data_IF_005035137001
#
_entry.id   IF_005035137001
#
_cell.length_a   1.000
_cell.length_b   1.000
_cell.length_c   1.000
_cell.angle_alpha   90.00
_cell.angle_beta   90.00
_cell.angle_gamma   90.00
#
_symmetry.space_group_name_H-M   'P 1'
#
loop_
_entity.id
_entity.type
_entity.pdbx_description
1 polymer ?
#
# COMPACT_ATOMS: atom_id res chain seq x y z
N UNK A 1 6.22 -30.14 -0.83
CA UNK A 1 4.71 -30.38 -0.99
C UNK A 1 4.02 -29.81 0.43
N UNK A 2 3.69 -28.18 0.40
CA UNK A 2 2.82 -27.69 1.43
C UNK A 2 1.75 -28.92 2.35
N UNK A 3 2.13 -29.59 3.46
CA UNK A 3 0.76 -29.60 4.38
C UNK A 3 0.27 -28.69 4.76
N UNK A 4 -1.22 -28.53 4.21
CA UNK A 4 -1.45 -27.30 4.53
C UNK A 4 -2.80 -27.89 5.94
N UNK A 5 -3.09 -29.34 6.30
CA UNK A 5 -3.46 -29.36 7.82
C UNK A 5 -2.87 -29.25 8.94
N UNK A 6 -1.21 -28.54 8.89
CA UNK A 6 -0.48 -28.01 9.61
C UNK A 6 -0.09 -26.77 10.02
N UNK A 7 -0.95 -26.02 8.58
CA UNK A 7 -0.93 -24.44 8.38
C UNK A 7 -2.66 -24.20 9.14
N UNK A 8 -2.37 -22.98 9.61
CA UNK A 8 -3.53 -21.79 9.90
C UNK A 8 -3.96 -20.57 9.37
N UNK A 9 -4.77 -20.27 9.03
CA UNK A 9 -5.59 -18.89 8.63
C UNK A 9 -6.55 -18.04 9.61
N UNK A 10 -7.27 -17.27 9.18
CA UNK A 10 -7.77 -16.44 9.76
C UNK A 10 -9.19 -17.08 10.88
N UNK A 11 -9.75 -18.19 10.07
CA UNK A 11 -10.29 -18.76 10.50
C UNK A 11 -10.72 -20.88 10.97
N UNK A 12 -9.01 -20.92 11.48
CA UNK A 12 -8.69 -22.23 11.45
C UNK A 12 -7.71 -22.56 10.53
N UNK A 13 -7.84 -23.83 10.48
CA UNK A 13 -6.83 -24.71 9.46
C UNK A 13 -6.81 -24.42 7.83
N UNK A 14 -5.67 -24.82 7.80
CA UNK A 14 -5.63 -24.43 5.96
C UNK A 14 -6.06 -24.97 5.34
N UNK A 15 -6.79 -26.41 5.18
CA UNK A 15 -6.85 -27.50 4.34
C UNK A 15 -7.83 -26.98 3.09
N UNK A 16 -8.48 -25.61 3.79
CA UNK A 16 -9.04 -25.02 2.49
C UNK A 16 -8.66 -24.42 0.72
N UNK A 17 -7.55 -23.42 2.26
CA UNK A 17 -6.65 -23.07 1.07
C UNK A 17 -6.24 -23.11 -0.81
N UNK A 18 -5.94 -24.47 -0.58
CA UNK A 18 -5.24 -25.04 -2.01
C UNK A 18 -6.86 -24.54 -3.22
N UNK A 19 -7.52 -25.25 -2.34
CA UNK A 19 -9.05 -24.95 -3.36
C UNK A 19 -9.66 -23.44 -3.73
N UNK A 20 -9.72 -23.07 -2.58
CA UNK A 20 -9.36 -21.34 -3.54
C UNK A 20 -8.51 -20.32 -3.91
N UNK A 21 -7.25 -20.76 -4.11
CA UNK A 21 -6.53 -20.91 -5.04
C UNK A 21 -6.24 -21.22 -6.25
N UNK A 22 -6.93 -22.34 -6.53
CA UNK A 22 -6.86 -23.19 -7.36
C UNK A 22 -7.91 -22.62 -8.40
N UNK A 23 -9.24 -21.92 -7.61
CA UNK A 23 -10.81 -21.07 -7.84
C UNK A 23 -10.54 -19.84 -8.63
N UNK A 24 -9.50 -19.20 -8.09
CA UNK A 24 -9.51 -17.79 -8.07
C UNK A 24 -8.73 -17.57 -10.06
N UNK A 25 -9.54 -17.02 -10.56
CA UNK A 25 -9.59 -16.65 -12.02
C UNK A 25 -8.67 -14.79 -12.02
N UNK A 26 -8.14 -14.79 -13.35
CA UNK A 26 -7.80 -13.56 -13.64
C UNK A 26 -8.61 -12.09 -13.51
N UNK A 27 -9.93 -12.28 -13.33
CA UNK A 27 -11.11 -10.95 -13.01
C UNK A 27 -11.15 -10.73 -11.73
N UNK A 28 -10.46 -9.53 -11.73
CA UNK A 28 -10.28 -8.83 -9.99
C UNK A 28 -11.85 -8.72 -9.25
N UNK A 29 -12.67 -8.58 -10.37
CA UNK A 29 -14.20 -8.83 -9.42
C UNK A 29 -14.86 -10.18 -8.61
N UNK A 30 -13.74 -11.13 -9.13
CA UNK A 30 -13.93 -12.35 -8.51
C UNK A 30 -14.68 -12.20 -6.95
N UNK A 31 -15.53 -12.85 -6.41
CA UNK A 31 -15.55 -12.85 -4.87
C UNK A 31 -14.81 -14.07 -4.57
N UNK A 32 -14.25 -15.00 -5.17
CA UNK A 32 -13.07 -16.10 -4.51
C UNK A 32 -11.88 -15.16 -3.97
N UNK A 33 -11.49 -13.80 -4.66
CA UNK A 33 -10.44 -13.14 -4.11
C UNK A 33 -10.73 -12.48 -2.81
N UNK A 34 -11.72 -12.45 -2.07
CA UNK A 34 -12.31 -11.36 -1.16
C UNK A 34 -12.20 -12.77 -0.06
N UNK A 35 -12.86 -13.89 -0.47
CA UNK A 35 -13.12 -15.17 0.32
C UNK A 35 -11.56 -15.72 0.31
N UNK A 36 -10.83 -15.92 -0.50
CA UNK A 36 -9.07 -16.44 -0.29
C UNK A 36 -8.57 -14.90 0.66
N UNK A 37 -8.50 -13.67 0.03
CA UNK A 37 -7.90 -12.41 1.03
C UNK A 37 -8.22 -12.72 2.25
N UNK A 38 -9.96 -12.78 2.76
CA UNK A 38 -10.09 -12.42 4.05
C UNK A 38 -9.72 -13.52 5.25
N UNK A 39 -8.82 -15.07 4.81
CA UNK A 39 -8.67 -16.04 5.17
C UNK A 39 -7.27 -15.53 5.09
N UNK A 40 -6.43 -15.25 4.46
CA UNK A 40 -4.80 -14.83 4.29
C UNK A 40 -4.09 -13.89 4.64
N UNK A 41 -5.64 -12.83 4.68
CA UNK A 41 -5.10 -11.76 5.46
C UNK A 41 -6.36 -10.77 6.22
N UNK A 42 -6.63 -10.95 7.19
CA UNK A 42 -7.64 -10.52 8.15
C UNK A 42 -7.71 -9.30 8.96
N UNK A 43 -7.72 -8.22 8.50
CA UNK A 43 -7.58 -7.12 9.49
C UNK A 43 -6.28 -6.95 10.04
N UNK A 44 -5.13 -6.71 8.73
CA UNK A 44 -4.13 -6.46 8.86
C UNK A 44 -3.35 -8.25 9.16
N UNK A 45 -4.03 -9.16 10.21
CA UNK A 45 -3.32 -10.30 10.42
C UNK A 45 -2.77 -10.71 9.63
N UNK A 46 -1.98 -11.77 9.53
CA UNK A 46 -1.50 -12.60 9.04
C UNK A 46 -0.84 -13.68 9.59
N UNK A 47 -0.39 -15.01 8.98
CA UNK A 47 -1.40 -16.64 9.59
C UNK A 47 -0.01 -17.59 8.58
N UNK A 48 0.13 -18.73 9.04
CA UNK A 48 1.06 -19.69 8.97
C UNK A 48 1.19 -20.03 7.08
N UNK A 49 -0.65 -20.02 6.86
CA UNK A 49 -0.83 -20.19 5.44
C UNK A 49 -0.54 -18.82 4.72
N UNK A 50 -0.67 -18.25 5.07
CA UNK A 50 -0.16 -16.75 4.41
C UNK A 50 0.91 -17.06 3.82
N UNK A 51 2.13 -16.95 4.34
CA UNK A 51 3.47 -17.15 3.60
C UNK A 51 3.22 -18.40 2.54
N UNK A 52 2.86 -19.51 3.03
CA UNK A 52 3.02 -20.45 2.34
C UNK A 52 2.36 -20.74 1.22
N UNK A 53 1.23 -19.53 1.08
CA UNK A 53 0.58 -19.39 -0.42
C UNK A 53 1.55 -18.34 -1.51
N UNK A 54 2.02 -17.53 -0.72
CA UNK A 54 2.80 -16.87 -1.89
C UNK A 54 3.59 -17.68 -3.17
N UNK A 55 4.13 -18.61 -3.06
CA UNK A 55 4.70 -19.82 -4.21
C UNK A 55 3.86 -19.66 -4.84
N UNK A 56 2.53 -20.08 -4.61
CA UNK A 56 0.91 -19.63 -5.91
C UNK A 56 0.40 -18.79 -6.52
N UNK A 57 0.79 -17.85 -5.72
CA UNK A 57 0.15 -16.14 -5.67
C UNK A 57 1.35 -15.97 -6.91
N UNK A 58 2.81 -16.14 -6.87
CA UNK A 58 4.09 -16.15 -7.80
C UNK A 58 3.53 -16.84 -9.16
N UNK A 59 3.26 -17.75 -9.24
CA UNK A 59 2.71 -18.56 -10.67
C UNK A 59 1.89 -18.33 -11.39
N UNK A 60 0.18 -17.89 -10.16
CA UNK A 60 -0.30 -17.03 -11.16
C UNK A 60 0.47 -16.27 -11.84
N UNK A 61 0.25 -14.98 -11.02
CA UNK A 61 1.39 -13.72 -11.40
C UNK A 61 1.97 -14.27 -12.90
N UNK A 62 2.95 -14.89 -12.23
CA UNK A 62 3.67 -15.62 -13.42
C UNK A 62 2.91 -15.97 -15.17
N UNK A 63 1.96 -16.65 -14.63
CA UNK A 63 1.30 -17.02 -16.15
C UNK A 63 0.18 -16.27 -16.55
N UNK A 64 -0.31 -15.32 -15.99
CA UNK A 64 -0.95 -13.82 -16.42
C UNK A 64 -0.46 -13.09 -16.66
N UNK A 65 -1.36 -12.18 -17.84
CA UNK A 65 -0.58 -11.08 -18.81
C UNK A 65 -0.47 -10.36 -17.40
N UNK A 66 0.35 -8.71 -17.82
CA UNK A 66 0.08 -7.50 -17.47
C UNK A 66 -0.41 -6.90 -16.19
N UNK A 67 -1.80 -6.98 -16.81
CA UNK A 67 -3.44 -6.17 -16.45
C UNK A 67 -3.78 -7.65 -15.44
N UNK A 68 -3.48 -8.52 -15.76
CA UNK A 68 -4.46 -10.01 -15.37
C UNK A 68 -3.70 -9.98 -13.66
N UNK A 69 -2.11 -10.00 -13.57
CA UNK A 69 -1.81 -10.33 -12.55
C UNK A 69 -1.93 -9.35 -11.27
N UNK A 70 -2.53 -8.91 -11.43
CA UNK A 70 -2.73 -7.61 -9.94
C UNK A 70 -3.04 -7.88 -8.97
N UNK A 71 -3.95 -9.19 -8.96
CA UNK A 71 -5.25 -8.98 -7.68
C UNK A 71 -3.71 -10.22 -7.13
N UNK A 72 -3.01 -11.32 -7.66
CA UNK A 72 -2.46 -11.61 -6.86
C UNK A 72 -0.83 -11.32 -6.51
N UNK A 73 -0.56 -10.50 -7.06
CA UNK A 73 0.39 -9.43 -6.72
C UNK A 73 0.07 -8.68 -5.48
N UNK A 74 -0.87 -8.20 -5.47
CA UNK A 74 -1.43 -7.32 -4.24
C UNK A 74 -2.04 -8.13 -3.10
N UNK A 75 -2.74 -9.25 -3.20
CA UNK A 75 -2.69 -10.04 -1.81
C UNK A 75 -1.12 -10.59 -1.29
N UNK A 76 -0.31 -11.06 -2.54
CA UNK A 76 0.88 -11.21 -1.71
C UNK A 76 1.78 -9.96 -1.03
N UNK A 77 1.59 -9.06 -1.76
CA UNK A 77 2.01 -7.75 -1.30
C UNK A 77 1.52 -7.21 0.36
N UNK A 78 0.20 -7.76 0.62
CA UNK A 78 -0.26 -7.36 1.96
C UNK A 78 0.04 -8.59 2.61
N UNK A 79 0.14 -9.88 2.50
CA UNK A 79 0.74 -10.21 3.19
C UNK A 79 2.32 -10.32 3.52
N UNK A 80 3.14 -9.48 3.16
CA UNK A 80 4.73 -9.03 2.92
C UNK A 80 4.79 -8.18 3.88
N UNK A 81 4.00 -7.18 3.39
CA UNK A 81 3.75 -5.73 4.44
C UNK A 81 3.47 -6.25 6.23
N UNK A 82 2.89 -6.80 5.92
CA UNK A 82 1.79 -6.96 7.08
C UNK A 82 3.04 -7.06 8.50
N UNK A 83 2.61 -6.48 9.84
CA UNK A 83 3.26 -6.48 11.38
C UNK A 83 2.42 -7.19 12.01
N UNK A 84 1.14 -7.53 11.59
CA UNK A 84 0.05 -8.62 12.61
C UNK A 84 0.61 -10.08 12.05
N UNK A 85 1.80 -10.56 12.90
CA UNK A 85 1.85 -12.06 12.45
C UNK A 85 1.54 -12.53 13.62
N UNK A 86 0.78 -13.92 13.33
CA UNK A 86 0.07 -14.59 14.47
C UNK A 86 0.83 -15.52 14.67
N UNK A 87 1.53 -16.72 13.75
CA UNK A 87 1.79 -17.74 13.75
C UNK A 87 3.85 -17.87 13.37
N UNK A 88 3.77 -16.84 13.07
CA UNK A 88 5.62 -16.87 12.14
C UNK A 88 6.05 -16.24 13.08
N UNK A 89 7.26 -16.55 13.53
CA UNK A 89 8.23 -15.55 14.73
C UNK A 89 9.71 -15.45 13.26
N UNK A 90 9.65 -15.26 12.48
CA UNK A 90 10.72 -15.30 11.81
C UNK A 90 10.49 -14.24 10.72
N UNK A 91 11.48 -13.44 10.32
CA UNK A 91 11.17 -12.21 9.25
C UNK A 91 11.02 -12.70 7.84
N UNK A 92 10.02 -12.68 7.23
CA UNK A 92 9.50 -12.97 6.23
C UNK A 92 10.75 -13.00 4.96
N UNK A 93 11.35 -11.76 5.55
CA UNK A 93 12.19 -11.53 4.25
C UNK A 93 13.49 -12.30 3.97
N UNK A 94 13.72 -13.35 5.30
CA UNK A 94 14.92 -14.12 5.41
C UNK A 94 14.42 -15.00 4.84
N UNK A 95 13.47 -15.86 5.25
CA UNK A 95 12.60 -17.21 4.66
C UNK A 95 12.14 -16.99 3.48
N UNK A 96 11.35 -16.33 3.04
CA UNK A 96 10.64 -16.51 1.60
C UNK A 96 11.41 -15.40 0.68
N UNK A 97 12.23 -15.26 0.88
CA UNK A 97 13.55 -14.49 -0.06
C UNK A 97 13.46 -14.43 -1.40
N UNK A 98 14.01 -15.43 -1.76
CA UNK A 98 13.07 -16.10 -3.05
C UNK A 98 11.95 -16.40 -3.83
N UNK A 99 10.97 -16.00 -3.31
CA UNK A 99 9.52 -15.71 -4.10
C UNK A 99 9.48 -14.28 -3.97
N UNK A 100 9.94 -13.68 -2.75
CA UNK A 100 9.55 -11.90 -2.89
C UNK A 100 10.22 -11.63 -3.96
N UNK A 101 11.78 -12.13 -3.79
CA UNK A 101 12.37 -11.32 -5.34
C UNK A 101 12.02 -11.57 -6.39
N UNK A 102 11.01 -12.76 -6.90
CA UNK A 102 10.28 -12.91 -7.73
C UNK A 102 8.82 -12.08 -8.18
N UNK A 103 8.32 -12.04 -6.70
CA UNK A 103 6.98 -11.03 -6.81
C UNK A 103 7.28 -9.73 -7.60
N UNK A 104 8.90 -9.10 -6.64
CA UNK A 104 8.94 -7.82 -6.48
C UNK A 104 9.14 -7.59 -8.26
N UNK A 105 10.00 -8.71 -9.28
CA UNK A 105 10.43 -8.92 -10.27
C UNK A 105 8.85 -8.75 -11.36
N UNK A 106 8.10 -9.42 -11.11
CA UNK A 106 6.64 -9.56 -11.43
C UNK A 106 5.98 -8.43 -11.28
N UNK A 107 6.13 -7.41 -10.19
CA UNK A 107 5.49 -6.09 -10.03
C UNK A 107 5.92 -5.10 -10.87
N UNK A 108 7.76 -5.38 -10.94
CA UNK A 108 8.71 -4.28 -12.49
C UNK A 108 7.80 -4.43 -13.69
N UNK A 109 7.53 -5.83 -13.75
CA UNK A 109 7.28 -6.15 -15.13
C UNK A 109 5.67 -5.21 -15.16
N UNK A 110 4.88 -5.56 -14.60
CA UNK A 110 3.38 -5.07 -14.04
C UNK A 110 3.37 -3.61 -14.86
N UNK A 111 4.26 -2.92 -13.57
CA UNK A 111 4.51 -1.15 -13.86
C UNK A 111 5.10 -0.74 -15.08
N UNK A 112 5.72 -1.75 -16.28
CA UNK A 112 5.99 -1.43 -17.49
C UNK A 112 4.50 -1.45 -18.54
N UNK A 113 3.12 -1.93 -18.23
CA UNK A 113 2.15 -2.00 -18.97
C UNK A 113 1.96 -0.76 -19.38
N UNK A 114 1.90 -0.44 -20.79
CA UNK A 114 1.37 0.72 -21.38
C UNK A 114 -0.35 0.85 -20.79
N UNK A 115 -0.74 0.22 -20.76
CA UNK A 115 -2.65 0.72 -20.02
C UNK A 115 -2.76 1.36 -18.58
N UNK A 116 -1.33 1.34 -17.97
CA UNK A 116 -1.58 2.31 -16.64
C UNK A 116 -1.52 3.63 -17.33
N UNK A 117 -0.72 3.94 -18.59
CA UNK A 117 -0.59 5.57 -18.94
C UNK A 117 -1.61 6.64 -18.45
N UNK A 118 -2.79 5.89 -18.18
CA UNK A 118 -4.26 7.13 -17.86
C UNK A 118 -4.89 6.61 -16.77
N UNK A 119 -4.16 5.47 -15.97
CA UNK A 119 -4.51 4.64 -14.48
C UNK A 119 -3.82 4.60 -13.53
N UNK A 120 -3.88 6.16 -13.04
CA UNK A 120 -2.82 6.72 -11.77
C UNK A 120 -4.00 5.18 -10.51
N UNK A 121 -5.04 4.92 -10.35
CA UNK A 121 -5.20 4.03 -9.43
C UNK A 121 -4.47 2.86 -9.41
N UNK A 122 -4.59 2.05 -10.65
CA UNK A 122 -3.85 1.13 -10.58
C UNK A 122 -2.35 1.19 -10.55
N UNK A 123 -1.76 2.38 -10.62
CA UNK A 123 -0.60 2.43 -10.92
C UNK A 123 0.05 2.75 -9.89
N UNK A 124 -0.34 3.75 -8.38
CA UNK A 124 -0.34 3.65 -7.57
C UNK A 124 -0.06 2.35 -6.49
N UNK A 125 -1.40 1.69 -6.87
CA UNK A 125 -1.50 0.37 -6.51
C UNK A 125 0.07 -0.58 -6.80
N UNK A 126 0.37 -0.47 -7.68
CA UNK A 126 1.30 -1.39 -8.02
C UNK A 126 2.70 -0.59 -7.52
N UNK A 127 2.88 0.52 -7.49
CA UNK A 127 3.90 0.97 -6.54
C UNK A 127 4.01 0.82 -5.04
N UNK A 128 2.91 0.75 -4.14
CA UNK A 128 2.58 0.32 -3.02
C UNK A 128 3.35 -1.32 -2.62
N UNK A 129 2.90 -2.17 -4.03
CA UNK A 129 2.64 -3.04 -4.10
C UNK A 129 4.88 -3.81 -3.97
N UNK A 130 5.12 -2.79 -4.77
CA UNK A 130 6.67 -2.70 -5.19
C UNK A 130 7.60 -2.24 -3.82
N UNK A 131 7.07 -1.31 -3.47
CA UNK A 131 7.87 -1.15 -1.74
C UNK A 131 7.00 -1.90 -0.70
N UNK A 132 6.28 -2.56 -0.99
CA UNK A 132 5.90 -3.63 0.16
C UNK A 132 7.14 -5.29 -0.37
N UNK A 133 7.30 -5.06 -1.22
CA UNK A 133 8.45 -6.29 -1.81
C UNK A 133 9.76 -6.00 -1.49
N UNK A 134 10.33 -4.63 -1.50
CA UNK A 134 11.32 -4.19 -1.40
C UNK A 134 11.65 -4.19 0.18
N UNK A 135 10.70 -3.78 1.35
CA UNK A 135 10.45 -3.89 2.70
C UNK A 135 10.92 -2.88 3.14
N UNK A 136 10.23 -1.83 2.46
CA UNK A 136 9.88 0.05 2.96
C UNK A 136 9.13 -0.03 3.72
N UNK A 137 9.27 0.63 5.02
CA UNK A 137 8.63 0.48 6.14
C UNK A 137 7.47 1.49 6.08
N UNK A 138 6.18 0.84 6.11
CA UNK A 138 4.81 1.53 6.33
C UNK A 138 4.33 2.07 4.85
N UNK A 139 5.13 2.25 3.86
CA UNK A 139 4.93 3.11 2.51
C UNK A 139 4.09 1.68 1.49
N UNK A 140 4.63 0.52 2.03
CA UNK A 140 3.55 -0.41 1.00
C UNK A 140 2.37 -0.62 1.37
N UNK A 141 1.79 -0.59 2.66
CA UNK A 141 0.34 -0.24 3.16
C UNK A 141 -0.43 1.68 2.57
N UNK A 142 0.33 2.19 3.07
CA UNK A 142 0.17 3.68 3.07
C UNK A 142 0.11 4.59 1.71
N UNK A 143 0.81 4.20 0.94
CA UNK A 143 1.05 4.64 -0.53
C UNK A 143 -0.06 4.83 -1.27
N UNK A 144 -0.91 3.70 -1.26
CA UNK A 144 -2.40 3.88 -2.11
C UNK A 144 -3.20 4.65 -1.63
N UNK A 145 -3.17 5.59 -0.49
CA UNK A 145 -3.97 6.67 -0.14
C UNK A 145 -3.46 7.99 -0.94
N UNK A 146 -2.42 8.02 -1.53
CA UNK A 146 -2.21 8.96 -2.49
C UNK A 146 -3.40 9.13 -3.43
N UNK A 147 -4.21 8.46 -4.04
CA UNK A 147 -5.00 8.25 -4.58
C UNK A 147 -6.42 8.85 -4.28
N UNK A 148 -6.85 8.39 -2.93
CA UNK A 148 -7.59 9.32 -1.94
C UNK A 148 -7.32 10.82 -1.84
N UNK A 149 -6.52 11.30 -2.21
CA UNK A 149 -5.66 12.63 -1.99
C UNK A 149 -5.73 13.31 -0.74
N UNK A 150 -5.73 12.66 0.33
CA UNK A 150 -5.97 12.59 1.71
C UNK A 150 -5.43 11.62 2.18
N UNK A 151 -4.57 12.43 3.48
CA UNK A 151 -4.32 11.56 4.89
C UNK A 151 -4.71 11.80 5.80
N UNK A 152 -5.22 11.02 6.97
CA UNK A 152 -5.91 11.32 7.94
C UNK A 152 -4.69 11.39 9.02
N UNK A 153 -4.27 12.01 10.16
CA UNK A 153 -2.95 11.76 10.89
C UNK A 153 -3.45 12.76 11.88
N UNK A 154 -2.96 11.57 12.88
CA UNK A 154 -2.78 12.45 14.61
C UNK A 154 -1.61 13.59 14.61
N UNK A 155 -1.66 15.08 15.33
CA UNK A 155 -0.85 15.97 15.31
C UNK A 155 0.60 14.79 16.70
N UNK A 156 1.39 14.97 16.54
CA UNK A 156 1.97 14.56 17.63
C UNK A 156 2.36 14.91 18.45
N UNK A 157 2.40 16.57 18.90
CA UNK A 157 2.31 17.35 19.99
C UNK A 157 1.08 17.19 21.27
N UNK A 158 -0.25 17.52 20.15
CA UNK A 158 -1.76 17.12 20.86
C UNK A 158 -2.82 16.79 20.58
N UNK A 159 -2.34 15.32 19.96
CA UNK A 159 -3.39 14.28 19.24
C UNK A 159 -4.65 14.44 18.25
N UNK A 160 -4.63 15.94 18.36
CA UNK A 160 -5.61 16.07 17.57
C UNK A 160 -5.88 15.83 16.18
N UNK A 161 -6.83 15.27 15.60
CA UNK A 161 -6.79 14.49 14.39
C UNK A 161 -6.62 15.81 13.48
N UNK A 162 -6.05 15.46 12.63
CA UNK A 162 -6.07 16.65 11.19
C UNK A 162 -6.05 15.41 9.78
N UNK A 163 -6.86 16.55 8.80
CA UNK A 163 -6.76 15.82 7.26
C UNK A 163 -6.01 16.47 6.69
N UNK A 164 -5.03 15.94 5.81
CA UNK A 164 -3.85 16.30 4.93
C UNK A 164 -4.52 16.28 3.55
N UNK A 165 -4.78 17.57 2.90
CA UNK A 165 -5.61 17.21 1.81
C UNK A 165 -4.11 17.72 1.03
N UNK A 166 -3.94 17.17 -0.42
CA UNK A 166 -3.22 17.59 -1.60
C UNK A 166 -3.36 16.83 -2.92
N UNK A 167 -4.72 17.60 -3.51
CA UNK A 167 -4.93 17.49 -4.52
C UNK A 167 -5.80 18.35 -5.35
N UNK A 168 -7.05 18.03 -6.02
CA UNK A 168 -7.97 18.53 -6.64
C UNK A 168 -8.27 19.78 -5.19
N UNK A 169 -9.16 19.17 -4.22
CA UNK A 169 -9.56 19.49 -3.69
C UNK A 169 -8.94 20.71 -2.80
N UNK A 170 -7.08 20.63 -2.79
CA UNK A 170 -5.96 22.00 -2.24
C UNK A 170 -5.15 21.08 -1.81
N UNK A 171 -4.57 21.90 -1.26
CA UNK A 171 -3.26 21.93 -0.35
C UNK A 171 -2.97 22.48 0.86
N UNK A 172 -3.93 21.63 2.00
CA UNK A 172 -3.91 22.38 3.21
C UNK A 172 -4.08 21.14 4.55
N UNK A 173 -4.08 21.51 5.44
CA UNK A 173 -4.70 20.44 6.54
C UNK A 173 -5.77 21.43 7.13
N UNK A 174 -6.84 20.59 7.86
CA UNK A 174 -7.86 20.88 8.51
C UNK A 174 -8.39 20.16 9.24
N UNK A 175 -9.15 20.32 10.43
CA UNK A 175 -9.92 19.31 11.46
C UNK A 175 -11.37 19.53 11.81
N UNK A 176 -11.78 19.67 10.40
CA UNK A 176 -13.55 19.94 9.78
C UNK A 176 -13.23 18.39 9.18
N UNK A 177 -13.88 17.12 9.65
CA UNK A 177 -14.11 15.25 9.12
C UNK A 177 -15.13 16.21 7.75
N UNK A 178 -15.74 17.23 8.11
CA UNK A 178 -16.95 17.04 6.99
C UNK A 178 -16.42 18.20 5.27
N UNK A 179 -14.57 18.41 5.00
CA UNK A 179 -14.04 19.27 4.12
C UNK A 179 -14.78 18.92 2.65
N UNK A 180 -14.77 17.45 2.52
CA UNK A 180 -15.16 17.14 1.77
C UNK A 180 -16.74 16.97 1.08
N UNK A 181 -17.53 17.51 2.15
CA UNK A 181 -18.97 17.79 1.37
C UNK A 181 -19.42 19.44 1.26
N UNK A 182 -18.23 20.02 2.23
CA UNK A 182 -18.01 21.72 2.17
C UNK A 182 -16.66 22.47 2.45
N UNK A 183 -16.87 23.37 2.11
CA UNK A 183 -15.45 23.94 2.28
C UNK A 183 -15.30 24.39 3.75
N UNK A 184 -13.97 23.78 4.43
CA UNK A 184 -13.64 23.92 5.64
C UNK A 184 -13.84 25.28 6.43
N UNK A 185 -13.90 25.78 7.52
CA UNK A 185 -13.94 26.99 7.96
C UNK A 185 -12.69 27.47 8.36
N UNK A 186 -11.50 26.53 8.62
CA UNK A 186 -10.46 26.64 9.18
C UNK A 186 -9.20 25.74 8.54
N UNK A 187 -8.32 26.29 7.73
CA UNK A 187 -7.52 25.20 7.13
C UNK A 187 -6.10 26.40 7.12
N UNK A 188 -5.33 25.41 6.83
CA UNK A 188 -3.71 26.02 7.22
C UNK A 188 -3.04 25.08 5.82
N UNK A 189 -2.44 26.10 4.86
CA UNK A 189 -1.61 25.59 3.73
C UNK A 189 -0.50 24.96 4.28
N UNK A 190 -0.32 23.83 3.19
CA UNK A 190 0.60 22.62 3.38
C UNK A 190 1.82 23.25 3.08
N UNK A 191 3.01 22.58 3.25
CA UNK A 191 4.86 23.15 2.99
C UNK A 191 4.79 21.88 2.26
N UNK A 192 5.27 21.56 1.50
CA UNK A 192 5.19 20.85 0.13
C UNK A 192 7.12 20.31 0.35
N UNK A 193 7.88 19.42 0.34
CA UNK A 193 9.26 19.02 0.51
C UNK A 193 10.08 19.70 -0.95
N UNK A 194 10.94 19.99 -0.72
CA UNK A 194 11.32 20.88 -1.71
C UNK A 194 12.31 19.91 -2.54
N UNK A 195 12.15 19.36 -3.23
CA UNK A 195 12.58 18.17 -4.63
C UNK A 195 14.45 18.56 -4.45
N UNK A 196 13.97 19.83 -4.40
CA UNK A 196 16.33 20.57 -4.97
C UNK A 196 16.69 19.45 -3.53
N UNK A 197 16.42 19.23 -2.57
CA UNK A 197 16.99 19.05 -1.35
C UNK A 197 16.13 17.50 -0.70
N UNK A 198 15.64 17.27 -1.66
CA UNK A 198 14.81 15.82 -1.26
C UNK A 198 15.88 14.71 -1.03
N UNK A 199 15.95 13.94 0.27
CA UNK A 199 16.59 12.33 0.17
C UNK A 199 15.78 11.51 0.31
N UNK A 200 15.58 10.26 0.19
CA UNK A 200 15.23 8.80 0.22
C UNK A 200 13.79 8.54 -0.63
N UNK A 201 12.62 8.05 -0.14
CA UNK A 201 11.68 7.66 -1.00
C UNK A 201 11.08 8.98 -1.86
N UNK A 202 11.03 10.00 -1.24
CA UNK A 202 10.27 11.29 -2.40
C UNK A 202 11.00 11.16 -3.78
N UNK A 203 12.48 11.39 -3.80
CA UNK A 203 13.20 11.46 -5.03
C UNK A 203 13.04 10.93 -6.08
N UNK A 204 12.70 9.32 -5.83
CA UNK A 204 12.82 8.28 -6.19
C UNK A 204 11.40 7.82 -6.82
N UNK A 205 10.43 8.08 -5.90
CA UNK A 205 9.21 8.21 -6.50
C UNK A 205 8.58 9.35 -7.93
N UNK A 206 9.04 10.52 -7.26
CA UNK A 206 8.45 11.75 -8.02
C UNK A 206 9.16 11.30 -9.39
N UNK A 207 10.82 10.60 -9.40
CA UNK A 207 11.29 10.65 -11.12
C UNK A 207 10.94 9.51 -11.76
N UNK A 208 10.55 8.20 -10.93
CA UNK A 208 9.42 7.21 -11.37
C UNK A 208 8.41 7.57 -11.65
N UNK A 209 7.21 8.09 -10.65
CA UNK A 209 6.30 8.90 -11.39
C UNK A 209 5.82 9.32 -12.92
N UNK A 210 6.99 10.75 -12.75
CA UNK A 210 7.66 10.86 -14.38
C UNK A 210 8.09 10.29 -15.43
N UNK A 211 8.84 9.13 -15.03
CA UNK A 211 9.35 8.25 -15.92
C UNK A 211 8.04 7.23 -16.70
N UNK A 212 7.37 7.02 -16.03
CA UNK A 212 6.07 6.01 -16.30
C UNK A 212 4.99 7.45 -16.76
N UNK A 213 4.67 8.43 -16.96
CA UNK A 213 4.22 9.07 -17.70
C UNK A 213 2.93 9.65 -16.95
N UNK A 214 3.00 9.68 -15.00
CA UNK A 214 2.19 10.25 -13.88
C UNK A 214 2.93 11.54 -13.13
N UNK A 215 2.62 12.46 -13.97
CA UNK A 215 3.00 13.64 -13.63
C UNK A 215 2.03 14.03 -12.47
N UNK A 216 0.58 13.68 -12.42
CA UNK A 216 -0.21 14.04 -11.50
C UNK A 216 -0.37 13.30 -10.06
N UNK A 217 0.33 12.10 -10.17
CA UNK A 217 0.81 11.72 -8.85
C UNK A 217 2.47 11.95 -8.63
N UNK A 218 3.16 12.24 -9.40
CA UNK A 218 4.56 12.91 -9.10
C UNK A 218 3.99 14.48 -8.14
N UNK A 219 3.24 14.84 -8.91
CA UNK A 219 2.65 16.74 -7.70
C UNK A 219 2.36 16.43 -6.83
N UNK A 220 1.72 15.27 -6.72
CA UNK A 220 1.42 14.73 -5.16
C UNK A 220 2.34 14.59 -3.85
N UNK A 221 3.11 14.05 -4.58
CA UNK A 221 4.28 13.04 -3.25
C UNK A 221 5.30 14.60 -2.80
N UNK A 222 5.17 15.81 -3.24
CA UNK A 222 6.35 16.51 -2.26
C UNK A 222 5.40 16.81 -1.19
N UNK A 223 3.90 17.09 -1.04
CA UNK A 223 2.84 16.86 -0.24
C UNK A 223 2.68 16.13 1.11
N UNK A 224 2.64 15.10 0.32
CA UNK A 224 3.08 13.78 1.20
C UNK A 224 4.24 13.23 2.11
N UNK A 225 5.56 13.72 1.83
CA UNK A 225 6.65 13.87 1.72
C UNK A 225 6.80 15.16 2.77
N UNK A 226 5.54 15.78 3.03
CA UNK A 226 6.07 17.64 3.29
C UNK A 226 6.04 18.07 4.26
N UNK A 227 5.37 18.96 5.11
CA UNK A 227 5.11 18.95 6.40
C UNK A 227 3.42 19.65 6.40
N UNK A 228 2.99 19.72 7.29
CA UNK A 228 1.94 20.16 7.80
C UNK A 228 1.39 21.31 9.09
N UNK A 229 1.34 22.08 9.12
CA UNK A 229 0.85 22.93 10.25
C UNK A 229 -0.71 22.14 11.12
N UNK A 230 -0.79 21.84 12.12
CA UNK A 230 -1.88 20.92 13.25
C UNK A 230 -2.84 22.49 13.59
N UNK A 231 -3.93 22.52 13.10
CA UNK A 231 -4.99 23.23 13.20
C UNK A 231 -6.02 23.44 14.17
N UNK A 232 -5.20 22.47 15.30
CA UNK A 232 -5.66 23.00 16.89
C UNK A 232 -4.56 23.47 17.64
N UNK A 233 -3.41 22.98 17.68
CA UNK A 233 -2.33 23.65 18.40
C UNK A 233 -0.79 24.88 17.95
N UNK A 234 -1.65 24.46 16.11
CA UNK A 234 -0.25 25.51 14.98
C UNK A 234 1.03 24.44 15.49
N UNK A 235 1.50 23.54 15.91
CA UNK A 235 2.84 22.79 15.72
C UNK A 235 2.80 22.23 14.29
N UNK A 236 3.95 22.80 13.80
CA UNK A 236 4.90 22.22 12.71
C UNK A 236 4.80 20.65 13.09
N UNK A 237 4.62 19.70 11.80
CA UNK A 237 5.31 18.44 11.90
C UNK A 237 5.11 17.86 10.80
N UNK A 238 6.01 16.64 10.35
CA UNK A 238 6.14 15.88 9.25
C UNK A 238 5.19 14.87 9.30
N UNK A 239 4.45 15.29 7.91
CA UNK A 239 3.70 14.45 7.26
C UNK A 239 3.97 13.42 7.35
N UNK A 240 4.91 13.02 6.86
CA UNK A 240 5.21 11.26 6.21
C UNK A 240 5.26 10.52 7.78
N UNK A 241 6.46 11.06 8.65
CA UNK A 241 6.51 10.66 9.96
C UNK A 241 5.15 10.59 10.73
N UNK A 242 3.92 11.41 10.92
CA UNK A 242 2.43 11.46 11.24
C UNK A 242 1.80 9.98 10.84
N UNK A 243 2.09 9.64 9.37
CA UNK A 243 1.94 7.99 8.21
C UNK A 243 2.12 7.31 9.46
N UNK A 244 3.19 7.27 9.37
CA UNK A 244 3.91 6.27 9.97
C UNK A 244 3.47 5.72 11.34
N UNK A 245 3.65 6.70 12.32
CA UNK A 245 3.19 6.62 13.71
C UNK A 245 1.81 6.45 14.04
N UNK A 246 0.96 6.05 12.67
CA UNK A 246 -0.56 5.46 13.38
C UNK A 246 -0.54 4.23 13.64
N UNK A 247 0.94 3.60 13.48
CA UNK A 247 0.20 1.79 13.55
C UNK A 247 1.15 0.99 13.65
#
# INVERSE_FOLDING_TARGET
MTDWSQLHHAYGTAEDIPGLLDAVGPDPRDPGWDALASRLYHQGGVYSASYAALPKLAEKARQWSLAERRMPLYLASQIVASRDIRDEVVDPFVIHSAVIAELLALTEQALGDPALADDSLNYVQLLSTLLSFEGVEGWGEHLDQVNGEEYEVPCPACFSENFIVFGEGGHYSTADEMYFKRPPAHTIPLQPQDLATAEGLLPRLHARALSDGHPEVAAKLPYVFGHAHCVHCGDLFSVPEAILARW
#
